data_IF_486977421915
#
_entry.id   IF_486977421915
#
_cell.length_a   1.000
_cell.length_b   1.000
_cell.length_c   1.000
_cell.angle_alpha   90.00
_cell.angle_beta   90.00
_cell.angle_gamma   90.00
#
_symmetry.space_group_name_H-M   'P 1'
#
loop_
_entity.id
_entity.type
_entity.pdbx_description
1 polymer ?
#
# COMPACT_ATOMS: atom_id res chain seq x y z
N UNK A 1 -17.91 7.15 -0.17
CA UNK A 1 -17.71 7.44 0.83
C UNK A 1 -16.72 8.62 0.69
N UNK A 2 -16.94 9.91 1.57
CA UNK A 2 -16.00 10.81 1.75
C UNK A 2 -15.07 10.24 3.19
N UNK A 3 -13.46 10.32 3.16
CA UNK A 3 -12.72 10.28 4.14
C UNK A 3 -11.76 11.44 4.37
N UNK A 4 -11.70 12.01 5.69
CA UNK A 4 -10.88 12.81 6.09
C UNK A 4 -9.86 11.64 6.37
N UNK A 5 -8.35 12.67 6.30
CA UNK A 5 -7.18 11.95 6.65
C UNK A 5 -6.45 13.00 7.08
N UNK A 6 -5.64 12.50 8.20
CA UNK A 6 -4.41 13.40 8.84
C UNK A 6 -3.14 12.47 8.68
N UNK A 7 -2.05 12.65 8.54
CA UNK A 7 -1.06 11.72 8.60
C UNK A 7 0.27 12.82 8.61
N UNK A 8 0.67 12.60 9.93
CA UNK A 8 1.93 12.90 10.62
C UNK A 8 3.14 12.49 10.87
N UNK A 9 4.15 12.78 9.93
CA UNK A 9 5.41 12.15 10.96
C UNK A 9 6.59 13.11 10.91
N UNK A 10 7.44 12.34 11.23
CA UNK A 10 8.78 13.30 11.68
C UNK A 10 9.55 12.89 10.69
N UNK A 11 10.65 13.55 10.23
CA UNK A 11 12.11 13.18 9.88
C UNK A 11 12.94 13.85 10.70
N UNK A 12 14.17 13.18 11.79
CA UNK A 12 14.96 13.19 11.99
C UNK A 12 16.39 13.33 10.87
N UNK A 13 16.92 14.42 10.63
CA UNK A 13 18.28 14.47 10.24
C UNK A 13 19.34 14.05 10.84
N UNK A 14 20.57 13.57 10.23
CA UNK A 14 21.85 13.51 10.64
C UNK A 14 22.09 15.12 11.68
N UNK A 15 23.05 15.05 12.72
CA UNK A 15 23.59 16.00 13.49
C UNK A 15 24.37 16.87 12.23
N UNK A 16 24.98 17.84 12.32
CA UNK A 16 25.37 18.88 11.53
C UNK A 16 24.91 18.56 9.83
N UNK A 17 24.06 18.08 9.01
CA UNK A 17 23.30 18.59 8.27
C UNK A 17 23.09 19.86 7.49
N UNK A 18 23.95 20.02 6.80
CA UNK A 18 23.50 21.63 6.59
C UNK A 18 22.99 21.63 4.98
N UNK A 19 22.87 20.55 4.14
CA UNK A 19 21.34 20.34 3.49
C UNK A 19 20.55 18.60 3.30
N UNK A 20 19.49 18.83 3.50
CA UNK A 20 18.69 18.37 3.57
C UNK A 20 17.54 17.83 2.43
N UNK A 21 17.79 16.73 1.51
CA UNK A 21 17.04 16.38 0.10
C UNK A 21 15.95 15.59 0.78
N UNK A 22 15.14 15.56 0.33
CA UNK A 22 14.00 14.50 0.47
C UNK A 22 12.41 14.90 -0.18
N UNK A 23 12.02 13.46 -0.81
CA UNK A 23 10.80 13.23 -1.53
C UNK A 23 10.25 12.99 -0.55
N UNK A 24 8.48 13.26 -1.14
CA UNK A 24 7.35 12.94 0.03
C UNK A 24 6.09 12.47 -1.25
N UNK A 25 5.73 11.04 -0.74
CA UNK A 25 4.85 10.52 -1.61
C UNK A 25 3.54 10.25 -1.08
N UNK A 26 3.28 11.79 -0.03
CA UNK A 26 1.98 11.77 0.37
C UNK A 26 0.99 12.57 -0.39
N UNK A 27 0.62 12.42 -1.25
CA UNK A 27 -0.34 13.13 -2.01
C UNK A 27 -1.04 11.83 -3.05
N UNK A 28 -2.40 11.80 -2.55
CA UNK A 28 -3.36 10.48 -3.61
C UNK A 28 -3.90 11.30 -4.56
N UNK A 29 -3.68 10.16 -5.84
CA UNK A 29 -3.86 10.67 -6.58
C UNK A 29 -5.75 10.57 -7.08
N UNK A 30 -6.15 11.21 -8.23
CA UNK A 30 -7.58 11.19 -8.61
C UNK A 30 -8.09 9.89 -9.78
N UNK A 31 -8.69 8.70 -9.69
CA UNK A 31 -9.25 8.16 -10.45
C UNK A 31 -10.07 7.26 -10.85
N UNK A 32 -10.58 6.35 -11.00
CA UNK A 32 -11.82 5.54 -10.97
C UNK A 32 -12.16 4.71 -9.99
N UNK A 33 -11.47 4.47 -8.71
CA UNK A 33 -11.98 4.25 -7.57
C UNK A 33 -11.48 5.59 -6.49
N UNK A 34 -11.34 6.66 -7.10
CA UNK A 34 -11.33 7.97 -6.12
C UNK A 34 -10.92 9.07 -6.35
N UNK A 35 -11.65 10.25 -5.95
CA UNK A 35 -11.64 11.67 -6.22
C UNK A 35 -10.96 12.62 -5.04
N UNK A 36 -9.76 13.52 -5.05
CA UNK A 36 -9.07 14.08 -4.42
C UNK A 36 -10.08 15.40 -4.57
N UNK A 37 -10.68 15.64 -3.17
CA UNK A 37 -11.70 17.06 -3.10
C UNK A 37 -10.65 18.19 -2.58
N UNK A 38 -10.02 17.60 -1.68
CA UNK A 38 -8.78 18.94 -1.06
C UNK A 38 -8.01 18.23 -0.31
N UNK A 39 -6.45 18.54 -0.61
CA UNK A 39 -5.14 17.86 -0.05
C UNK A 39 -4.56 18.95 0.13
N UNK A 40 -3.49 19.00 1.30
CA UNK A 40 -2.62 19.66 2.25
C UNK A 40 -0.94 18.60 2.25
N UNK A 41 0.20 19.16 1.78
CA UNK A 41 1.41 18.66 2.43
C UNK A 41 2.63 19.51 2.96
N UNK A 42 2.54 19.65 4.11
CA UNK A 42 3.01 20.72 4.99
C UNK A 42 4.30 20.24 5.17
N UNK A 43 5.57 20.73 5.37
CA UNK A 43 6.76 20.54 5.71
C UNK A 43 7.39 22.17 5.73
N UNK A 44 8.81 21.69 6.36
CA UNK A 44 9.87 22.67 6.22
C UNK A 44 10.18 22.82 5.03
N UNK A 45 10.26 24.29 4.08
CA UNK A 45 10.64 24.12 2.75
C UNK A 45 9.60 23.34 1.35
N UNK A 46 8.70 23.26 2.25
CA UNK A 46 7.75 22.72 0.91
C UNK A 46 6.76 23.33 -0.09
N UNK A 47 6.98 24.37 0.54
CA UNK A 47 6.39 25.99 -0.05
C UNK A 47 7.68 26.01 -1.79
N UNK A 48 8.46 25.60 -1.65
CA UNK A 48 9.70 25.68 -2.54
C UNK A 48 9.65 24.34 -3.32
N UNK A 49 8.80 23.23 -3.03
CA UNK A 49 9.63 22.04 -3.50
C UNK A 49 9.21 21.95 -4.83
N UNK A 50 9.82 21.18 -5.55
CA UNK A 50 9.80 20.52 -6.92
C UNK A 50 8.56 19.49 -6.85
N UNK A 51 7.33 19.85 -8.76
CA UNK A 51 6.72 18.71 -7.75
C UNK A 51 6.39 18.29 -9.27
N UNK A 52 6.28 17.37 -9.87
CA UNK A 52 6.68 16.16 -10.76
C UNK A 52 5.62 14.58 -10.52
N UNK A 53 5.61 14.32 -11.64
CA UNK A 53 4.86 12.62 -11.37
C UNK A 53 5.73 12.00 -11.84
N UNK A 54 6.00 10.76 -11.28
CA UNK A 54 7.41 9.70 -11.23
C UNK A 54 6.66 8.37 -12.30
N UNK A 55 7.94 7.56 -12.60
CA UNK A 55 7.56 7.02 -13.25
C UNK A 55 6.60 5.96 -13.08
N UNK A 56 6.01 5.68 -12.19
CA UNK A 56 4.90 4.86 -11.92
C UNK A 56 3.54 5.94 -11.47
N UNK A 57 3.34 7.10 -11.86
CA UNK A 57 2.34 7.83 -12.25
C UNK A 57 1.72 8.83 -10.92
N UNK A 58 2.91 8.51 -9.30
CA UNK A 58 2.93 8.80 -8.37
C UNK A 58 3.20 10.57 -8.19
N UNK A 59 2.27 11.59 -7.92
CA UNK A 59 3.12 12.96 -7.69
C UNK A 59 3.90 12.72 -6.31
N UNK A 60 5.16 13.38 -7.03
CA UNK A 60 6.22 13.33 -5.47
C UNK A 60 6.38 15.27 -5.38
N UNK A 61 6.65 15.26 -3.81
CA UNK A 61 7.02 16.72 -3.86
C UNK A 61 8.37 16.40 -3.53
N UNK A 62 9.50 17.06 -3.94
CA UNK A 62 10.84 16.82 -3.72
C UNK A 62 11.09 18.53 -2.81
N UNK A 63 12.04 18.34 -1.38
CA UNK A 63 12.12 19.54 -0.97
C UNK A 63 13.40 19.30 -0.76
N UNK A 64 14.32 20.62 -0.69
CA UNK A 64 15.76 20.99 -0.52
C UNK A 64 15.61 21.87 0.83
N UNK A 65 15.83 21.47 1.89
CA UNK A 65 15.58 21.99 3.50
C UNK A 65 16.87 22.54 3.54
N UNK A 66 17.58 23.74 3.73
CA UNK A 66 19.26 24.17 4.09
C UNK A 66 19.33 24.55 5.59
N UNK A 67 19.68 23.84 6.34
CA UNK A 67 20.20 23.94 7.54
C UNK A 67 18.79 23.73 8.45
N UNK A 68 18.63 22.31 8.34
CA UNK A 68 17.63 22.19 9.31
C UNK A 68 17.60 22.15 10.65
N UNK A 69 16.96 22.24 11.32
CA UNK A 69 16.76 22.51 12.75
C UNK A 69 16.10 21.47 13.55
N UNK A 70 16.70 20.23 14.04
CA UNK A 70 16.14 19.15 15.09
C UNK A 70 14.92 18.23 13.73
N UNK A 71 14.32 17.91 14.22
CA UNK A 71 13.43 16.88 13.67
C UNK A 71 12.28 17.72 12.89
N UNK A 72 11.96 17.68 11.72
CA UNK A 72 11.01 18.11 10.55
C UNK A 72 9.70 17.30 11.12
N UNK A 73 9.04 18.33 11.47
CA UNK A 73 7.14 17.48 11.37
C UNK A 73 7.00 17.83 9.40
N UNK A 74 6.08 16.48 9.09
CA UNK A 74 5.48 16.27 7.94
C UNK A 74 4.03 15.99 8.03
N UNK A 75 3.69 16.82 7.68
CA UNK A 75 1.70 16.70 7.57
C UNK A 75 1.05 16.47 6.11
N UNK A 76 0.39 15.62 5.82
CA UNK A 76 0.03 15.47 4.71
C UNK A 76 -1.85 15.23 5.42
N UNK A 77 -2.72 15.96 4.62
CA UNK A 77 -3.98 16.04 5.11
C UNK A 77 -5.17 16.49 3.96
N UNK A 78 -6.36 16.04 4.16
CA UNK A 78 -7.43 16.79 3.44
C UNK A 78 -8.87 15.39 3.18
N UNK A 79 -9.50 15.76 2.24
CA UNK A 79 -10.69 14.60 2.06
C UNK A 79 -10.56 14.08 0.71
N UNK A 80 -10.75 13.04 0.93
CA UNK A 80 -10.73 12.20 -0.25
C UNK A 80 -12.07 11.54 -0.75
N UNK A 81 -12.79 11.50 -1.85
CA UNK A 81 -13.92 10.71 -2.09
C UNK A 81 -13.91 9.30 -2.75
N UNK A 82 -14.19 8.23 -2.08
CA UNK A 82 -14.21 7.08 -2.83
C UNK A 82 -15.36 6.34 -3.75
N UNK A 83 -15.28 5.30 -4.26
CA UNK A 83 -16.07 5.06 -4.80
C UNK A 83 -15.62 3.33 -4.77
N UNK A 84 -16.65 2.59 -4.82
CA UNK A 84 -16.33 0.99 -4.80
C UNK A 84 -17.11 0.88 -6.29
N UNK A 85 -15.95 -0.47 -6.79
CA UNK A 85 -15.85 -0.32 -7.97
C UNK A 85 -15.49 -1.95 -7.93
N UNK A 86 -15.28 -3.05 -6.99
CA UNK A 86 -15.44 -3.74 -6.95
C UNK A 86 -14.09 -4.63 -7.26
N UNK A 87 -13.20 -3.27 -6.53
CA UNK A 87 -11.36 -3.53 -7.38
C UNK A 87 -10.96 -2.73 -8.36
N UNK A 88 -11.82 -2.59 -9.39
CA UNK A 88 -11.57 -2.79 -10.87
C UNK A 88 -11.30 -1.33 -11.11
N UNK A 89 -9.70 -0.90 -11.30
CA UNK A 89 -9.01 0.76 -11.12
C UNK A 89 -9.66 1.03 -13.22
N UNK A 90 -9.56 -0.08 -13.82
CA UNK A 90 -9.65 -0.09 -15.55
C UNK A 90 -7.93 0.27 -15.90
N UNK A 91 -7.99 0.85 -17.01
CA UNK A 91 -6.85 1.61 -17.89
C UNK A 91 -6.56 2.78 -17.66
N UNK A 92 -5.91 3.35 -16.49
CA UNK A 92 -5.47 4.90 -16.35
C UNK A 92 -4.75 5.63 -17.15
N UNK A 93 -5.09 6.76 -17.36
CA UNK A 93 -4.56 7.35 -18.85
C UNK A 93 -3.07 7.72 -18.15
N UNK A 94 -1.83 8.14 -18.79
CA UNK A 94 -0.54 8.14 -18.19
C UNK A 94 -0.19 7.31 -17.59
N UNK A 95 -0.42 6.19 -17.20
CA UNK A 95 -0.04 4.89 -16.45
C UNK A 95 1.51 4.16 -17.25
N UNK A 96 2.69 4.11 -16.72
CA UNK A 96 3.46 3.40 -17.33
C UNK A 96 3.35 1.84 -17.92
N UNK A 97 3.71 1.13 -18.99
CA UNK A 97 2.95 0.35 -19.82
C UNK A 97 3.27 -1.30 -18.38
N UNK A 98 2.03 -1.74 -18.53
CA UNK A 98 1.64 -2.83 -17.35
C UNK A 98 3.34 -3.85 -17.42
N UNK A 99 4.14 -4.52 -18.64
CA UNK A 99 5.36 -4.95 -18.33
C UNK A 99 6.41 -4.50 -17.30
N UNK A 100 6.03 -3.03 -17.70
CA UNK A 100 7.14 -2.63 -16.33
C UNK A 100 7.09 -3.64 -14.81
N UNK A 101 5.77 -3.91 -14.42
CA UNK A 101 5.36 -4.27 -13.41
C UNK A 101 5.75 -6.43 -13.19
N UNK A 102 6.24 -6.26 -14.02
CA UNK A 102 6.47 -7.71 -14.14
C UNK A 102 8.12 -7.32 -13.63
N UNK A 103 8.94 -6.66 -13.31
CA UNK A 103 10.04 -6.61 -12.47
C UNK A 103 10.22 -6.96 -11.52
N UNK A 104 11.23 -8.07 -11.32
CA UNK A 104 11.25 -8.49 -9.66
C UNK A 104 11.64 -7.70 -8.64
N UNK A 105 11.66 -7.65 -7.68
CA UNK A 105 12.78 -7.18 -6.74
C UNK A 105 12.67 -8.08 -5.37
N UNK A 106 14.06 -8.02 -4.53
CA UNK A 106 14.25 -8.20 -3.80
C UNK A 106 13.22 -8.59 -2.57
N UNK A 107 12.28 -7.38 -2.11
CA UNK A 107 11.37 -7.61 -1.51
C UNK A 107 9.83 -8.42 -1.58
N UNK A 108 9.99 -8.52 -3.24
CA UNK A 108 9.16 -9.51 -3.87
C UNK A 108 9.14 -10.86 -4.16
N UNK A 109 10.17 -11.38 -3.58
CA UNK A 109 10.65 -13.24 -3.41
C UNK A 109 9.79 -13.66 -3.16
N UNK A 110 9.12 -14.92 -3.70
CA UNK A 110 8.24 -15.83 -3.22
C UNK A 110 8.30 -17.72 -3.15
N UNK A 111 8.46 -18.29 -2.51
CA UNK A 111 8.92 -19.47 -3.07
C UNK A 111 7.93 -19.94 -3.86
N UNK A 112 8.19 -21.23 -4.66
CA UNK A 112 7.28 -21.80 -5.63
C UNK A 112 6.04 -22.70 -5.31
N UNK A 113 6.08 -22.72 -3.78
CA UNK A 113 4.82 -23.42 -3.30
C UNK A 113 3.26 -22.18 -2.78
N UNK A 114 3.76 -21.06 -3.06
CA UNK A 114 2.56 -20.09 -2.88
C UNK A 114 2.31 -19.88 -4.66
N UNK A 115 2.84 -20.05 -5.86
CA UNK A 115 2.17 -19.69 -7.06
C UNK A 115 2.27 -20.99 -7.96
N UNK A 116 2.91 -21.83 -7.74
CA UNK A 116 3.24 -23.63 -8.84
C UNK A 116 1.79 -24.37 -9.20
N UNK A 117 0.92 -24.42 -8.31
CA UNK A 117 0.25 -24.87 -8.56
C UNK A 117 -1.09 -24.16 -9.41
N UNK A 118 -0.48 -22.41 -9.54
CA UNK A 118 -1.52 -21.75 -10.64
C UNK A 118 -0.74 -21.84 -11.93
N UNK A 119 0.26 -22.22 -12.16
CA UNK A 119 1.31 -22.44 -13.53
C UNK A 119 0.47 -22.95 -14.84
N UNK A 120 -0.26 -24.20 -14.39
CA UNK A 120 -1.31 -25.08 -14.92
C UNK A 120 -2.60 -24.85 -15.30
N UNK A 121 -2.70 -23.92 -14.41
CA UNK A 121 -4.51 -23.76 -13.97
C UNK A 121 -5.19 -23.75 -15.35
N UNK A 122 -6.51 -24.22 -15.54
CA UNK A 122 -7.39 -23.94 -16.62
C UNK A 122 -8.46 -22.99 -16.43
N UNK A 123 -8.48 -22.25 -14.93
CA UNK A 123 -9.45 -21.20 -14.63
C UNK A 123 -8.95 -19.84 -15.26
N UNK A 124 -9.77 -19.17 -14.87
CA UNK A 124 -9.60 -17.74 -16.04
C UNK A 124 -8.39 -16.83 -15.14
N UNK A 125 -8.01 -15.55 -15.75
CA UNK A 125 -7.11 -15.20 -15.04
C UNK A 125 -7.18 -14.26 -14.05
N UNK A 126 -9.25 -13.92 -13.18
CA UNK A 126 -9.37 -13.19 -12.55
C UNK A 126 -9.76 -14.19 -11.68
N UNK A 127 -10.45 -15.19 -11.58
CA UNK A 127 -10.24 -16.79 -10.63
C UNK A 127 -9.00 -17.47 -10.11
N UNK A 128 -8.30 -16.89 -11.23
CA UNK A 128 -6.58 -17.19 -10.44
C UNK A 128 -5.83 -16.68 -9.68
N UNK A 129 -6.24 -15.05 -9.88
CA UNK A 129 -5.87 -13.99 -9.01
C UNK A 129 -6.70 -14.09 -7.88
N UNK A 130 -8.59 -14.12 -7.92
CA UNK A 130 -8.65 -14.10 -6.04
C UNK A 130 -8.06 -15.77 -5.35
N UNK A 131 -7.68 -17.02 -5.98
CA UNK A 131 -7.41 -17.84 -6.02
C UNK A 131 -5.78 -17.87 -5.44
N UNK A 132 -5.15 -17.16 -5.83
CA UNK A 132 -3.86 -16.52 -5.48
C UNK A 132 -3.88 -15.45 -4.41
N UNK A 133 -4.43 -15.12 -4.35
CA UNK A 133 -4.86 -13.65 -2.74
C UNK A 133 -5.14 -14.49 -1.51
N UNK A 134 -6.02 -15.42 -2.11
CA UNK A 134 -6.79 -16.74 -0.92
C UNK A 134 -5.31 -17.93 -0.41
N UNK A 135 -4.81 -18.11 -1.58
CA UNK A 135 -3.43 -18.87 -0.80
C UNK A 135 -2.45 -18.01 -0.50
N UNK A 136 -2.28 -16.66 -1.15
CA UNK A 136 -1.14 -16.29 0.08
C UNK A 136 -1.51 -15.36 1.27
N UNK A 137 -2.79 -15.16 2.20
CA UNK A 137 -3.53 -15.05 2.94
C UNK A 137 -3.47 -16.40 3.97
N UNK A 138 -3.47 -17.36 3.15
CA UNK A 138 -3.26 -18.74 4.05
C UNK A 138 -2.03 -19.18 4.45
N UNK A 139 -0.70 -18.81 3.39
CA UNK A 139 0.50 -19.47 4.00
C UNK A 139 1.50 -18.31 4.73
N UNK A 140 1.04 -17.33 4.21
CA UNK A 140 1.40 -15.75 4.93
C UNK A 140 1.32 -15.11 5.95
N UNK A 141 -0.28 -15.17 6.05
CA UNK A 141 -1.37 -14.93 7.02
C UNK A 141 -1.05 -15.30 8.16
N UNK A 142 -0.51 -16.39 8.73
CA UNK A 142 -0.91 -17.21 10.03
C UNK A 142 -2.21 -18.08 9.44
N UNK A 143 -1.68 -19.25 10.21
CA UNK A 143 -2.49 -20.31 10.39
C UNK A 143 -3.62 -19.80 11.54
N UNK A 144 -5.32 -19.40 11.31
CA UNK A 144 -6.37 -19.36 12.38
C UNK A 144 -6.58 -20.97 12.11
N UNK A 145 -5.30 -22.01 13.14
CA UNK A 145 -5.89 -22.97 13.02
C UNK A 145 -7.26 -23.01 14.45
N UNK A 146 -8.14 -22.80 14.17
CA UNK A 146 -9.44 -22.72 14.17
C UNK A 146 -10.30 -23.86 14.02
N UNK A 147 -9.60 -24.80 13.54
CA UNK A 147 -10.89 -25.76 13.02
C UNK A 147 -11.52 -25.99 14.48
N UNK A 148 -12.93 -25.71 14.26
CA UNK A 148 -14.07 -26.53 14.96
C UNK A 148 -14.22 -27.16 14.98
N UNK A 149 -13.63 -28.34 16.00
CA UNK A 149 -14.50 -29.40 16.41
C UNK A 149 -14.64 -29.60 17.57
N UNK A 150 -16.26 -29.96 17.19
CA UNK A 150 -17.21 -29.32 18.49
C UNK A 150 -17.24 -30.35 19.40
N UNK A 151 -16.56 -31.07 20.12
CA UNK A 151 -16.81 -31.94 20.76
C UNK A 151 -16.56 -31.90 22.64
N UNK A 152 -17.71 -31.18 23.25
CA UNK A 152 -18.11 -31.59 24.94
C UNK A 152 -17.50 -30.15 25.17
N UNK A 153 -18.68 -29.17 25.11
CA UNK A 153 -19.00 -28.70 26.75
C UNK A 153 -17.80 -28.20 27.58
N UNK A 154 -17.64 -26.50 27.16
CA UNK A 154 -16.83 -25.71 28.03
C UNK A 154 -15.29 -25.54 27.66
N UNK A 155 -14.61 -24.31 27.33
CA UNK A 155 -13.89 -24.01 26.84
C UNK A 155 -13.52 -22.22 26.93
N UNK A 156 -13.64 -21.65 28.03
CA UNK A 156 -13.28 -20.31 28.14
C UNK A 156 -11.78 -20.24 26.98
N UNK A 157 -11.95 -19.95 25.96
CA UNK A 157 -10.37 -19.76 25.30
C UNK A 157 -10.41 -18.01 25.01
N UNK A 158 -9.47 -17.65 25.81
CA UNK A 158 -8.62 -16.78 25.39
C UNK A 158 -7.87 -16.79 24.45
N UNK A 159 -8.02 -17.12 23.05
CA UNK A 159 -7.85 -16.90 22.23
C UNK A 159 -6.05 -16.05 22.37
N UNK A 160 -4.88 -16.37 22.66
CA UNK A 160 -3.71 -15.56 22.21
C UNK A 160 -3.71 -15.89 20.67
N UNK A 161 -4.07 -15.41 19.79
CA UNK A 161 -3.85 -16.07 18.46
C UNK A 161 -2.34 -14.92 18.40
N UNK A 162 -1.63 -15.92 16.88
CA UNK A 162 -0.84 -15.68 16.77
C UNK A 162 -1.02 -14.18 16.02
N UNK A 163 0.26 -13.08 16.21
CA UNK A 163 0.39 -11.98 15.23
C UNK A 163 -0.42 -12.01 13.50
N UNK A 164 -1.68 -11.78 13.24
CA UNK A 164 -1.88 -11.21 12.30
C UNK A 164 -0.74 -10.68 11.46
N UNK A 165 -0.68 -11.43 10.50
CA UNK A 165 0.47 -10.86 9.21
C UNK A 165 0.42 -9.59 8.43
N UNK A 166 1.84 -8.91 8.88
CA UNK A 166 1.47 -7.28 8.20
C UNK A 166 0.94 -7.69 6.87
N UNK A 167 0.27 -5.96 6.51
CA UNK A 167 -0.46 -6.22 5.23
C UNK A 167 0.95 -6.09 4.04
N UNK A 168 1.56 -5.25 4.49
CA UNK A 168 2.79 -5.54 3.74
C UNK A 168 3.64 -6.51 3.34
N UNK A 169 3.41 -7.12 3.99
CA UNK A 169 4.19 -8.49 3.67
C UNK A 169 3.25 -9.54 2.88
N UNK A 170 1.97 -9.29 2.80
CA UNK A 170 1.22 -9.98 2.32
C UNK A 170 0.81 -9.34 0.65
N UNK A 171 0.89 -8.25 0.68
CA UNK A 171 1.17 -7.33 -1.07
C UNK A 171 1.96 -7.80 -1.11
N UNK A 172 3.09 -7.60 -0.83
CA UNK A 172 4.51 -8.31 -1.69
C UNK A 172 4.50 -9.68 -1.78
N UNK A 173 3.96 -10.90 -0.81
CA UNK A 173 3.44 -12.04 -0.92
C UNK A 173 2.95 -12.12 -2.79
N UNK A 174 1.41 -11.52 -3.02
CA UNK A 174 0.81 -11.48 -3.99
C UNK A 174 1.31 -11.04 -5.09
N UNK A 175 2.26 -9.60 -4.81
CA UNK A 175 2.44 -9.24 -5.97
C UNK A 175 3.70 -10.28 -6.90
N UNK A 176 4.61 -10.36 -5.98
CA UNK A 176 5.74 -11.72 -5.87
C UNK A 176 4.98 -13.08 -6.91
N UNK A 177 3.81 -12.72 -6.29
CA UNK A 177 3.30 -14.58 -6.74
C UNK A 177 2.72 -14.69 -8.42
N UNK A 178 1.91 -13.37 -8.69
CA UNK A 178 1.34 -12.74 -9.63
C UNK A 178 2.50 -12.50 -10.81
N UNK A 179 4.01 -12.16 -10.60
CA UNK A 179 5.07 -11.74 -11.04
C UNK A 179 5.32 -12.89 -11.85
N UNK A 180 5.61 -13.72 -11.15
CA UNK A 180 5.64 -15.65 -11.07
C UNK A 180 5.20 -16.42 -11.90
N UNK A 181 3.69 -15.65 -12.53
CA UNK A 181 2.92 -16.34 -13.66
C UNK A 181 2.51 -15.33 -14.83
N UNK A 182 3.70 -14.79 -14.54
CA UNK A 182 3.42 -13.87 -15.83
C UNK A 182 2.41 -12.54 -16.01
N UNK A 183 1.82 -12.31 -14.31
CA UNK A 183 1.41 -11.49 -14.40
C UNK A 183 1.67 -10.07 -14.09
N UNK A 184 1.04 -8.54 -14.50
CA UNK A 184 2.04 -7.65 -14.04
C UNK A 184 1.24 -7.25 -12.79
N UNK A 185 1.79 -7.17 -11.92
CA UNK A 185 1.60 -6.50 -10.65
C UNK A 185 2.12 -5.73 -9.76
N UNK A 186 1.67 -4.80 -9.10
CA UNK A 186 2.06 -3.53 -7.94
C UNK A 186 1.68 -3.92 -7.06
N UNK A 187 2.84 -2.76 -5.97
CA UNK A 187 2.65 -2.65 -4.39
C UNK A 187 1.70 -1.17 -4.78
N UNK A 188 0.46 -1.50 -3.59
CA UNK A 188 -0.03 -0.25 -3.31
C UNK A 188 -0.03 0.19 -1.78
N UNK A 189 0.72 1.62 -1.66
CA UNK A 189 0.32 2.11 -0.49
C UNK A 189 -0.61 2.79 -0.61
N UNK A 190 -1.08 2.65 0.92
CA UNK A 190 -2.74 3.72 0.96
C UNK A 190 -2.99 3.89 2.50
N UNK A 191 -4.24 4.12 2.71
CA UNK A 191 -4.95 4.03 3.96
C UNK A 191 -6.18 3.43 4.15
N UNK A 192 -6.50 2.68 4.93
CA UNK A 192 -7.99 2.21 5.14
C UNK A 192 -8.31 2.70 6.71
N UNK A 193 -9.86 2.70 6.51
CA UNK A 193 -10.87 3.29 6.74
C UNK A 193 -11.28 2.19 7.92
N UNK A 194 -11.89 2.37 8.99
CA UNK A 194 -12.52 1.92 9.92
C UNK A 194 -11.44 0.18 9.99
N UNK A 195 -10.36 0.88 10.19
CA UNK A 195 -9.60 -0.58 10.54
C UNK A 195 -9.94 -0.76 12.34
N UNK A 196 -9.42 -1.57 13.09
CA UNK A 196 -10.26 -2.03 13.87
C UNK A 196 -10.27 -1.49 15.14
N UNK A 197 -8.84 -1.41 15.32
CA UNK A 197 -7.68 -1.20 16.21
C UNK A 197 -6.71 0.39 16.37
N UNK A 198 -7.01 0.97 14.84
CA UNK A 198 -6.08 2.20 14.89
C UNK A 198 -6.48 2.53 13.02
N UNK A 199 -6.99 3.44 12.74
CA UNK A 199 -6.44 4.56 11.56
C UNK A 199 -5.09 4.49 11.03
N UNK A 200 -4.36 3.42 9.87
CA UNK A 200 -3.17 2.55 9.71
C UNK A 200 -3.06 3.25 8.02
N UNK A 201 -1.74 3.38 8.12
CA UNK A 201 -1.06 3.55 6.44
C UNK A 201 -1.13 1.66 6.11
N UNK A 202 -2.13 1.37 4.74
CA UNK A 202 -2.25 0.14 4.65
C UNK A 202 -1.49 -0.07 3.31
N UNK A 203 -1.31 -1.54 3.01
CA UNK A 203 -1.04 -2.06 2.19
C UNK A 203 -1.57 -3.21 1.27
N UNK A 204 -1.78 -2.98 -0.32
CA UNK A 204 -2.39 -3.95 -1.04
C UNK A 204 -1.46 -4.42 -2.29
N UNK A 205 -2.04 -5.03 -3.27
CA UNK A 205 -1.45 -5.18 -4.13
C UNK A 205 -2.66 -4.76 -5.45
N UNK A 206 -2.09 -4.50 -7.03
CA UNK A 206 -2.90 -4.59 -7.70
C UNK A 206 -2.19 -5.64 -8.95
N UNK A 207 -3.16 -6.38 -9.81
CA UNK A 207 -2.76 -7.41 -10.80
C UNK A 207 -3.67 -6.38 -12.15
N UNK A 208 -3.11 -6.54 -13.69
CA UNK A 208 -3.20 -6.48 -14.63
C UNK A 208 -3.67 -7.43 -15.23
N UNK A 209 -5.06 -7.58 -15.56
CA UNK A 209 -6.04 -8.18 -16.55
C UNK A 209 -5.87 -7.12 -18.06
N UNK A 210 -5.73 -8.25 -19.17
CA UNK A 210 -6.21 -7.37 -20.31
C UNK A 210 -7.21 -6.83 -20.60
N UNK A 211 -8.73 -7.81 -20.38
CA UNK A 211 -9.95 -7.06 -20.47
C UNK A 211 -10.37 -5.89 -19.33
N UNK A 212 -10.17 -6.10 -17.72
CA UNK A 212 -10.41 -5.14 -17.15
C UNK A 212 -9.77 -3.76 -16.51
N UNK A 213 -8.07 -4.45 -17.19
CA UNK A 213 -7.16 -3.54 -16.41
C UNK A 213 -6.67 -3.88 -15.25
N UNK A 214 -6.35 -2.88 -14.79
CA UNK A 214 -6.10 -3.04 -13.16
C UNK A 214 -7.31 -3.18 -12.27
N UNK A 215 -6.69 -4.30 -11.29
CA UNK A 215 -7.67 -5.05 -10.13
C UNK A 215 -6.87 -4.65 -8.81
N UNK A 216 -7.72 -4.09 -7.81
CA UNK A 216 -6.86 -4.57 -6.73
C UNK A 216 -7.05 -5.40 -5.90
N UNK A 217 -5.99 -6.43 -4.61
CA UNK A 217 -6.31 -7.74 -4.17
C UNK A 217 -5.28 -7.28 -2.76
N UNK A 218 -6.37 -7.43 -1.90
CA UNK A 218 -6.18 -6.82 -0.65
C UNK A 218 -6.13 -8.63 0.65
N UNK A 219 -4.92 -9.14 0.15
CA UNK A 219 -5.05 -10.67 1.01
C UNK A 219 -5.06 -10.28 2.85
N UNK A 220 -4.64 -9.26 3.37
CA UNK A 220 -5.15 -8.99 4.85
C UNK A 220 -6.30 -9.17 5.00
N UNK A 221 -7.83 -8.87 3.93
CA UNK A 221 -8.57 -8.65 4.21
C UNK A 221 -9.45 -9.59 3.49
N UNK A 222 -8.61 -10.17 2.52
CA UNK A 222 -9.22 -11.22 1.75
C UNK A 222 -10.45 -11.08 0.83
N UNK A 223 -10.25 -9.77 0.25
CA UNK A 223 -11.18 -8.76 -0.25
C UNK A 223 -10.69 -7.51 -1.52
N UNK A 224 -11.14 -7.58 -2.91
CA UNK A 224 -10.58 -6.29 -3.46
C UNK A 224 -11.04 -5.51 -2.98
N UNK A 225 -10.66 -4.50 -2.73
CA UNK A 225 -10.41 -3.26 -2.92
C UNK A 225 -11.84 -2.33 -2.62
N UNK A 226 -12.12 -1.76 -1.38
CA UNK A 226 -13.82 -0.96 -1.91
C UNK A 226 -13.18 0.64 -1.48
N UNK A 227 -14.40 1.42 -1.03
CA UNK A 227 -14.70 2.86 -0.72
C UNK A 227 -13.73 3.17 0.87
N UNK A 228 -13.31 1.71 1.28
CA UNK A 228 -12.93 2.05 2.61
C UNK A 228 -11.23 2.52 2.48
N UNK A 229 -10.65 1.90 1.65
CA UNK A 229 -9.10 2.45 0.43
C UNK A 229 -8.91 3.55 0.09
N UNK A 230 -8.18 3.82 0.46
CA UNK A 230 -7.84 5.38 -0.42
C UNK A 230 -5.92 4.96 -0.60
N UNK A 231 -6.23 4.97 -2.11
CA UNK A 231 -4.73 4.89 -2.74
C UNK A 231 -4.31 6.00 -2.68
N UNK A 232 -2.80 5.69 -1.98
CA UNK A 232 -1.42 6.65 -2.19
C UNK A 232 -0.41 6.67 -2.96
N UNK A 233 0.16 5.80 -3.27
CA UNK A 233 1.10 5.54 -4.44
C UNK A 233 1.21 4.13 -4.46
N UNK A 234 1.76 4.25 -5.50
CA UNK A 234 2.65 2.63 -6.60
C UNK A 234 3.41 2.81 -6.96
N UNK A 235 3.98 1.07 -6.84
CA UNK A 235 5.66 0.49 -7.37
C UNK A 235 5.79 -0.35 -7.75
N UNK A 236 7.00 -0.83 -7.27
CA UNK A 236 6.91 -2.06 -7.96
C UNK A 236 7.46 -3.05 -6.56
N UNK A 237 7.68 -2.74 -5.12
CA UNK A 237 7.53 -3.01 -3.81
C UNK A 237 7.43 -1.77 -2.82
N UNK A 238 7.57 -2.02 -1.34
CA UNK A 238 7.33 -0.44 -0.49
C UNK A 238 8.26 -0.13 -0.56
N UNK A 239 9.99 -0.16 -0.76
CA UNK A 239 10.87 0.86 -1.39
C UNK A 239 10.76 1.94 -2.36
N UNK A 240 9.08 1.14 -2.93
CA UNK A 240 9.01 1.98 -4.32
C UNK A 240 8.08 3.45 -4.11
N UNK A 241 7.18 2.93 -2.62
CA UNK A 241 6.25 3.63 -2.27
C UNK A 241 6.51 3.95 -1.12
N UNK A 242 7.64 4.17 -0.47
CA UNK A 242 7.80 4.93 0.72
C UNK A 242 7.57 6.35 1.02
N UNK A 243 6.76 6.82 1.79
CA UNK A 243 6.21 7.60 1.98
C UNK A 243 7.05 9.29 1.68
N UNK A 244 8.43 9.02 2.47
CA UNK A 244 9.75 10.31 2.96
C UNK A 244 10.60 9.14 2.63
N UNK A 245 11.56 9.88 1.84
CA UNK A 245 13.02 9.46 1.64
C UNK A 245 13.62 10.49 1.25
N UNK A 246 14.97 10.32 2.58
CA UNK A 246 15.92 11.64 2.47
C UNK A 246 17.06 11.03 2.08
N UNK A 247 18.08 12.18 2.09
CA UNK A 247 19.35 12.31 1.83
C UNK A 247 20.19 13.53 2.06
N UNK A 248 21.31 13.67 3.70
CA UNK A 248 21.80 12.01 3.97
C UNK A 248 20.30 11.73 4.57
N UNK A 249 20.74 10.26 4.75
CA UNK A 249 19.42 9.03 5.80
C UNK A 249 20.20 9.28 7.21
N UNK A 250 19.05 10.05 7.97
CA UNK A 250 18.94 10.60 9.51
C UNK A 250 19.05 8.98 10.62
N UNK A 251 18.25 9.63 11.84
CA UNK A 251 17.37 8.43 12.41
C UNK A 251 15.96 7.54 11.66
N UNK A 252 16.07 7.81 10.39
CA UNK A 252 14.98 7.31 9.59
C UNK A 252 13.16 8.00 10.35
N UNK A 253 12.65 7.53 9.78
CA UNK A 253 11.03 8.46 9.73
C UNK A 253 10.06 7.82 10.70
N UNK A 254 9.38 8.68 11.15
CA UNK A 254 8.68 8.01 13.10
C UNK A 254 7.11 9.00 12.17
N UNK A 255 6.44 7.72 12.27
CA UNK A 255 4.66 8.10 12.20
C UNK A 255 4.64 8.78 13.64
N UNK A 256 3.97 9.93 13.87
CA UNK A 256 3.65 10.16 15.02
C UNK A 256 2.37 10.67 15.34
N UNK A 257 1.31 10.21 13.67
CA UNK A 257 0.01 10.49 13.82
C UNK A 257 -0.86 10.19 12.93
N UNK A 258 -1.49 9.13 12.68
CA UNK A 258 -2.45 9.05 11.51
C UNK A 258 -3.97 8.88 12.31
N UNK A 259 -4.96 9.75 11.67
CA UNK A 259 -6.25 9.45 11.30
C UNK A 259 -6.72 9.38 10.83
N UNK A 260 -7.80 8.58 10.02
CA UNK A 260 -8.85 8.25 8.90
C UNK A 260 -10.18 8.11 9.46
N UNK A 261 -11.14 8.96 9.08
CA UNK A 261 -12.31 9.11 9.92
C UNK A 261 -13.35 9.55 8.65
N UNK A 262 -14.35 9.45 8.70
CA UNK A 262 -15.69 10.29 7.77
C UNK A 262 -15.55 11.27 7.76
N UNK A 263 -15.89 12.06 6.68
CA UNK A 263 -15.64 13.53 6.47
C UNK A 263 -17.06 14.09 6.16
#
# INVERSE_FOLDING_TARGET
>A
MRIAIRHTLSLTPPPDTNNLVFQLLLTPGSGATQKLERWSVEAPGTSNAARFVDAFGNLVHFVNQMRPDGPLAITASGIVETFDRNGVLGKPGGEPVPALFLRATTLTRVPVTLYGKFRSTREDRIATLHALMARVGEVLGGSEAGQQQSQDGQSQSQTSGAPKADAALLAHGFVGAARALDIPARYVSGYLFGADEKPAPHAWAEAYDPGLGWIGFDPSLQLCPTERHVRLSVGLDALSTTPVRAVPDGEGVKTLEVRVEAA
#
